data_IF_298364009020
#
_entry.id   IF_298364009020
#
_cell.length_a   1.000
_cell.length_b   1.000
_cell.length_c   1.000
_cell.angle_alpha   90.00
_cell.angle_beta   90.00
_cell.angle_gamma   90.00
#
_symmetry.space_group_name_H-M   'P 1'
#
loop_
_entity.id
_entity.type
_entity.pdbx_description
1 polymer ?
#
# COMPACT_ATOMS: atom_id res chain seq x y z
N UNK A 1 -35.79 10.54 44.28
CA UNK A 1 -35.54 9.47 43.76
C UNK A 1 -35.86 9.68 42.37
N UNK A 2 -36.82 10.42 41.90
CA UNK A 2 -36.92 10.31 40.39
C UNK A 2 -35.90 11.41 39.81
N UNK A 3 -34.86 12.32 40.33
CA UNK A 3 -34.40 12.91 40.05
C UNK A 3 -33.05 12.33 39.52
N UNK A 4 -32.57 11.55 40.48
CA UNK A 4 -31.46 10.31 40.59
C UNK A 4 -31.68 9.81 39.25
N UNK A 5 -32.94 9.32 38.77
CA UNK A 5 -33.69 8.50 37.94
C UNK A 5 -33.22 8.82 36.30
N UNK A 6 -33.84 10.30 36.69
CA UNK A 6 -33.89 11.48 35.21
C UNK A 6 -32.35 11.69 34.83
N UNK A 7 -31.51 11.93 35.98
CA UNK A 7 -30.03 12.18 35.34
C UNK A 7 -28.96 10.97 34.63
N UNK A 8 -29.12 9.80 35.61
CA UNK A 8 -28.84 8.47 34.96
C UNK A 8 -29.30 8.15 33.55
N UNK A 9 -30.47 8.43 33.28
CA UNK A 9 -30.95 8.21 31.91
C UNK A 9 -30.39 9.14 30.97
N UNK A 10 -29.74 10.23 31.16
CA UNK A 10 -29.56 10.94 30.34
C UNK A 10 -28.32 11.31 30.44
N UNK A 11 -27.95 10.72 31.37
CA UNK A 11 -25.99 10.62 31.04
C UNK A 11 -25.64 9.32 30.52
N UNK A 12 -26.53 8.05 30.61
CA UNK A 12 -26.45 7.20 29.53
C UNK A 12 -26.43 7.31 28.18
N UNK A 13 -27.62 8.07 27.47
CA UNK A 13 -27.58 8.32 26.60
C UNK A 13 -26.42 9.23 25.97
N UNK A 14 -26.01 10.35 27.29
CA UNK A 14 -24.97 11.40 26.40
C UNK A 14 -23.93 10.25 26.05
N UNK A 15 -23.35 9.33 27.31
CA UNK A 15 -22.60 8.46 26.50
C UNK A 15 -22.43 7.70 25.37
N UNK A 16 -23.78 6.92 25.13
CA UNK A 16 -23.74 6.20 24.11
C UNK A 16 -23.62 7.03 22.71
N UNK A 17 -24.34 8.42 22.74
CA UNK A 17 -23.73 9.17 21.80
C UNK A 17 -22.61 9.36 20.93
N UNK A 18 -21.93 10.00 22.55
CA UNK A 18 -20.05 9.88 22.25
C UNK A 18 -19.57 8.69 21.97
N UNK A 19 -19.90 7.53 22.14
CA UNK A 19 -19.37 6.41 21.92
C UNK A 19 -19.89 6.30 20.56
N UNK A 20 -21.03 6.40 19.74
CA UNK A 20 -21.23 6.01 18.49
C UNK A 20 -20.45 7.09 17.45
N UNK A 21 -20.31 8.47 18.15
CA UNK A 21 -19.32 9.13 17.47
C UNK A 21 -18.23 9.07 17.36
N UNK A 22 -17.42 8.42 18.22
CA UNK A 22 -16.01 7.79 18.27
C UNK A 22 -15.42 7.28 17.38
N UNK A 23 -16.59 6.06 16.70
CA UNK A 23 -16.29 5.18 16.13
C UNK A 23 -15.95 5.42 14.28
N UNK A 24 -16.77 6.22 14.18
CA UNK A 24 -16.33 6.59 12.26
C UNK A 24 -14.61 7.85 12.42
N UNK A 25 -15.34 8.51 13.59
CA UNK A 25 -13.99 9.66 14.04
C UNK A 25 -12.55 8.66 14.16
N UNK A 26 -12.01 7.62 14.56
CA UNK A 26 -11.11 6.71 14.71
C UNK A 26 -10.68 5.40 13.21
N UNK A 27 -11.78 5.63 12.67
CA UNK A 27 -11.81 5.05 11.30
C UNK A 27 -11.09 6.32 10.44
N UNK A 28 -12.01 7.80 10.24
CA UNK A 28 -11.13 8.60 9.90
C UNK A 28 -9.54 9.10 10.12
N UNK A 29 -9.12 9.03 11.35
CA UNK A 29 -8.28 9.09 11.77
C UNK A 29 -7.19 7.60 11.18
N UNK A 30 -7.46 6.70 11.07
CA UNK A 30 -6.55 5.74 10.70
C UNK A 30 -6.17 5.59 9.50
N UNK A 31 -7.29 5.85 8.32
CA UNK A 31 -7.75 5.85 7.02
C UNK A 31 -6.51 7.09 6.45
N UNK A 32 -6.42 8.80 7.25
CA UNK A 32 -5.63 9.16 7.20
C UNK A 32 -3.98 8.97 7.37
N UNK A 33 -4.01 8.43 8.33
CA UNK A 33 -2.49 7.54 8.85
C UNK A 33 -1.99 7.29 7.59
N UNK A 34 -3.09 5.88 7.47
CA UNK A 34 -2.87 4.96 6.27
C UNK A 34 -2.34 5.86 5.04
N UNK A 35 -3.15 6.43 4.60
CA UNK A 35 -2.36 7.55 3.21
C UNK A 35 -1.37 8.16 3.37
N UNK A 36 -1.03 8.54 4.82
CA UNK A 36 0.31 9.46 4.86
C UNK A 36 1.94 8.52 4.73
N UNK A 37 1.30 7.09 5.67
CA UNK A 37 1.93 6.14 5.14
C UNK A 37 2.47 5.64 4.07
N UNK A 38 1.32 5.59 3.35
CA UNK A 38 1.38 5.07 1.72
C UNK A 38 2.60 6.51 0.97
N UNK A 39 2.26 7.43 1.26
CA UNK A 39 2.74 8.87 0.64
C UNK A 39 4.29 8.40 1.28
N UNK A 40 4.79 8.21 2.59
CA UNK A 40 5.84 7.76 2.66
C UNK A 40 6.59 6.94 2.16
N UNK A 41 6.26 5.46 2.04
CA UNK A 41 6.10 4.51 1.61
C UNK A 41 6.78 4.54 -0.61
N UNK A 42 5.56 5.45 -0.94
CA UNK A 42 5.98 5.60 -2.37
C UNK A 42 7.02 6.45 -2.92
N UNK A 43 7.30 7.36 -1.78
CA UNK A 43 9.06 7.94 -2.26
C UNK A 43 9.90 7.43 -1.47
N UNK A 44 9.94 6.53 -0.62
CA UNK A 44 10.85 5.43 -0.58
C UNK A 44 11.09 4.45 -2.03
N UNK A 45 9.75 3.78 -2.24
CA UNK A 45 10.06 3.10 -3.71
C UNK A 45 10.43 3.76 -5.00
N UNK A 46 10.23 5.13 -5.01
CA UNK A 46 10.57 5.87 -5.91
C UNK A 46 12.29 6.32 -5.88
N UNK A 47 12.72 6.41 -4.81
CA UNK A 47 14.33 6.58 -4.52
C UNK A 47 14.69 5.20 -4.96
N UNK A 48 14.33 4.31 -4.25
CA UNK A 48 14.80 2.85 -4.46
C UNK A 48 14.66 2.69 -5.94
N UNK A 49 14.27 2.71 -6.92
CA UNK A 49 13.74 2.18 -8.24
C UNK A 49 14.82 3.58 -9.02
N UNK A 50 14.68 4.37 -8.22
CA UNK A 50 16.21 5.67 -9.19
C UNK A 50 17.60 4.51 -8.74
N UNK A 51 17.93 3.86 -8.03
CA UNK A 51 19.21 2.94 -7.56
C UNK A 51 19.23 1.69 -8.58
N UNK A 52 18.00 1.19 -8.94
CA UNK A 52 17.32 -0.08 -9.77
C UNK A 52 18.04 0.48 -10.91
N UNK A 53 18.95 -0.88 -11.80
CA UNK A 53 18.74 -0.44 -13.11
C UNK A 53 18.20 -0.45 -14.00
N UNK A 54 17.97 0.05 -14.98
CA UNK A 54 17.12 0.69 -16.15
C UNK A 54 15.91 -0.85 -16.72
N UNK A 55 16.80 -1.95 -17.00
CA UNK A 55 16.33 -3.31 -17.45
C UNK A 55 15.51 -3.67 -16.43
N UNK A 56 15.71 -3.60 -15.24
CA UNK A 56 14.75 -3.76 -13.74
C UNK A 56 13.62 -3.62 -13.70
N UNK A 57 13.91 -2.76 -13.55
CA UNK A 57 12.26 -1.37 -13.92
C UNK A 57 11.59 -1.44 -14.92
N UNK A 58 11.92 -1.41 -15.90
CA UNK A 58 11.41 -2.13 -17.33
C UNK A 58 10.85 -2.87 -17.26
N UNK A 59 11.43 -4.52 -16.78
CA UNK A 59 11.10 -5.81 -16.44
C UNK A 59 9.95 -5.36 -15.33
N UNK A 60 9.70 -4.14 -14.12
CA UNK A 60 8.83 -4.87 -13.85
C UNK A 60 7.46 -4.02 -14.07
N UNK A 61 7.66 -3.20 -14.89
CA UNK A 61 6.31 -2.55 -15.69
C UNK A 61 6.04 -3.27 -16.55
N UNK A 62 6.69 -4.24 -17.40
CA UNK A 62 6.70 -4.89 -18.83
C UNK A 62 5.36 -5.88 -17.95
N UNK A 63 6.44 -6.75 -17.18
CA UNK A 63 5.25 -8.05 -16.47
C UNK A 63 4.58 -7.29 -15.35
N UNK A 64 3.21 -6.69 -15.76
CA UNK A 64 2.28 -6.12 -14.52
C UNK A 64 1.23 -7.26 -14.06
N UNK A 65 1.71 -8.77 -14.18
CA UNK A 65 1.54 -10.16 -13.37
C UNK A 65 2.28 -9.83 -11.94
N UNK A 66 3.50 -9.22 -12.27
CA UNK A 66 4.28 -9.30 -10.86
C UNK A 66 3.65 -8.23 -9.96
N UNK A 67 3.27 -8.22 -8.90
CA UNK A 67 2.70 -7.64 -7.96
C UNK A 67 3.82 -7.27 -6.63
N UNK A 68 4.31 -6.11 -6.66
CA UNK A 68 5.19 -5.81 -5.30
C UNK A 68 4.50 -5.64 -4.32
N UNK A 69 4.79 -5.94 -3.36
CA UNK A 69 4.76 -5.85 -1.53
C UNK A 69 5.14 -4.83 -1.41
N UNK A 70 5.13 -3.90 0.13
CA UNK A 70 5.88 -2.90 0.97
C UNK A 70 4.98 -3.39 2.50
N UNK A 71 6.15 -2.86 3.58
CA UNK A 71 5.35 -3.07 4.95
C UNK A 71 5.05 -1.61 4.90
N UNK A 72 4.59 -1.75 6.26
CA UNK A 72 3.64 0.05 6.65
C UNK A 72 4.84 0.96 6.85
N UNK A 73 6.37 0.48 7.30
CA UNK A 73 7.87 1.25 7.16
C UNK A 73 7.95 1.74 6.12
N UNK A 74 7.89 0.67 4.52
CA UNK A 74 8.58 0.95 3.65
C UNK A 74 9.48 0.58 3.74
N UNK A 75 10.62 -0.53 4.85
CA UNK A 75 11.41 -0.83 4.88
C UNK A 75 11.88 -1.96 4.08
N UNK A 76 10.64 -2.95 4.03
CA UNK A 76 10.99 -3.85 3.17
C UNK A 76 9.78 -3.85 1.93
N UNK A 77 10.16 -3.90 0.67
CA UNK A 77 10.17 -4.07 -0.63
C UNK A 77 10.16 -5.05 -1.63
N UNK A 78 9.74 -6.04 -1.60
CA UNK A 78 10.13 -7.58 -2.48
C UNK A 78 8.50 -7.44 -3.18
N UNK A 79 9.05 -8.71 -4.05
CA UNK A 79 8.09 -9.79 -4.71
C UNK A 79 7.06 -10.53 -3.12
N UNK A 80 5.86 -10.82 -4.07
CA UNK A 80 4.99 -11.62 -3.16
C UNK A 80 5.62 -12.87 -2.73
N UNK A 81 6.23 -13.54 -3.80
CA UNK A 81 6.94 -14.85 -4.15
C UNK A 81 8.26 -14.80 -3.28
N UNK A 82 9.04 -13.57 -2.94
CA UNK A 82 10.25 -13.47 -1.95
C UNK A 82 10.38 -13.94 -0.76
N UNK A 83 9.98 -14.82 -0.48
CA UNK A 83 10.02 -15.75 0.88
C UNK A 83 10.98 -15.52 1.64
N UNK A 84 12.33 -15.65 1.37
CA UNK A 84 13.44 -14.64 1.99
C UNK A 84 13.37 -13.48 2.71
N UNK A 85 12.39 -12.62 2.44
CA UNK A 85 12.11 -10.96 2.28
C UNK A 85 11.42 -10.69 3.34
N UNK A 86 10.10 -11.74 3.30
CA UNK A 86 9.00 -12.05 4.20
C UNK A 86 8.97 -12.48 5.31
N UNK A 87 9.93 -13.22 4.95
CA UNK A 87 10.09 -14.15 6.44
C UNK A 87 11.44 -14.17 7.29
N UNK A 88 11.26 -13.29 8.50
CA UNK A 88 12.02 -13.13 9.67
C UNK A 88 12.85 -13.70 10.11
N UNK A 89 12.45 -15.15 10.43
CA UNK A 89 12.65 -16.22 11.09
C UNK A 89 13.74 -17.48 10.60
N UNK A 90 13.86 -17.20 9.29
CA UNK A 90 14.21 -17.77 8.04
C UNK A 90 13.57 -19.35 7.56
N UNK A 91 12.72 -19.75 8.72
CA UNK A 91 12.36 -21.43 8.71
C UNK A 91 11.55 -21.56 6.94
N UNK A 92 11.26 -20.66 6.01
CA UNK A 92 11.05 -20.81 4.35
C UNK A 92 9.27 -21.38 4.61
N UNK A 93 9.15 -20.73 6.40
CA UNK A 93 7.36 -21.05 6.29
C UNK A 93 6.78 -20.14 6.19
N UNK A 94 6.28 -19.35 5.45
CA UNK A 94 5.39 -18.14 5.40
C UNK A 94 3.98 -18.17 6.20
N UNK A 95 3.98 -17.64 7.51
CA UNK A 95 2.91 -17.25 8.30
C UNK A 95 1.76 -16.42 7.78
N UNK A 96 0.51 -16.21 8.43
CA UNK A 96 -0.51 -15.37 8.07
C UNK A 96 -0.09 -13.97 8.90
N UNK A 97 0.65 -13.76 9.64
CA UNK A 97 1.36 -12.69 10.58
C UNK A 97 2.25 -12.17 9.41
N UNK A 98 2.67 -12.10 8.80
CA UNK A 98 4.10 -12.11 7.94
C UNK A 98 3.14 -11.96 6.33
N UNK A 99 2.59 -12.40 6.66
CA UNK A 99 1.87 -12.27 4.96
C UNK A 99 1.07 -10.64 5.43
N UNK A 100 0.25 -10.65 6.74
CA UNK A 100 -0.24 -9.70 6.89
C UNK A 100 0.55 -8.17 7.18
N UNK A 101 1.82 -8.23 7.32
CA UNK A 101 3.25 -7.14 7.51
C UNK A 101 3.19 -6.59 5.89
N UNK A 102 2.31 -7.54 5.06
CA UNK A 102 2.83 -7.07 3.06
C UNK A 102 1.62 -5.95 3.26
N UNK A 103 1.32 -4.85 3.70
CA UNK A 103 0.12 -3.65 3.63
C UNK A 103 -0.18 -3.39 2.38
N UNK A 104 0.83 -2.78 2.09
CA UNK A 104 1.04 -1.94 0.86
C UNK A 104 1.19 -2.93 -0.50
N UNK A 105 0.34 -3.24 -1.60
CA UNK A 105 0.52 -3.73 -2.68
C UNK A 105 1.12 -2.20 -3.64
N UNK A 106 1.65 -2.94 -4.50
CA UNK A 106 3.03 -1.72 -5.45
C UNK A 106 2.56 -2.35 -6.66
N UNK A 107 2.03 -1.56 -7.61
CA UNK A 107 1.97 -1.82 -9.11
C UNK A 107 3.00 -0.39 -9.76
N UNK A 108 3.84 -0.95 -10.85
CA UNK A 108 3.96 0.09 -11.49
C UNK A 108 3.15 0.06 -13.49
N UNK A 109 3.49 1.54 -13.63
CA UNK A 109 2.42 1.16 -14.73
C UNK A 109 3.07 2.12 -15.31
N UNK A 110 3.51 2.08 -17.00
CA UNK A 110 4.05 3.23 -17.81
C UNK A 110 3.29 4.51 -18.12
N UNK A 111 3.99 5.41 -18.32
CA UNK A 111 3.09 6.37 -18.88
C UNK A 111 3.47 6.56 -20.51
N UNK A 112 2.18 5.72 -21.16
CA UNK A 112 2.48 5.83 -22.82
C UNK A 112 2.59 6.91 -23.66
N UNK A 113 2.13 8.23 -22.76
CA UNK A 113 2.24 9.43 -23.82
C UNK A 113 3.93 10.39 -23.18
N UNK A 114 4.72 9.82 -22.09
CA UNK A 114 5.85 10.25 -21.84
C UNK A 114 7.31 9.20 -22.58
N UNK A 115 6.75 8.10 -22.34
CA UNK A 115 7.96 7.49 -22.86
C UNK A 115 7.40 6.24 -24.18
N UNK A 116 6.99 7.06 -25.34
CA UNK A 116 6.69 6.57 -26.33
C UNK A 116 7.81 4.81 -26.95
N UNK A 117 7.53 3.93 -26.38
CA UNK A 117 8.46 3.11 -26.53
C UNK A 117 7.49 1.74 -25.65
N UNK A 118 6.48 1.24 -26.44
CA UNK A 118 5.58 0.29 -26.39
C UNK A 118 6.25 -1.21 -25.15
N UNK A 119 5.59 -2.14 -24.82
CA UNK A 119 6.16 -3.46 -23.83
C UNK A 119 6.99 -4.34 -24.55
N UNK A 120 7.55 -3.81 -25.84
CA UNK A 120 8.35 -5.02 -26.47
C UNK A 120 9.51 -4.52 -27.62
N UNK A 121 9.58 -3.16 -27.39
CA UNK A 121 10.64 -2.12 -28.21
C UNK A 121 11.51 -1.73 -27.20
N UNK A 122 12.75 -2.19 -27.33
CA UNK A 122 13.78 -1.42 -26.87
C UNK A 122 13.40 0.03 -26.67
N UNK A 123 13.75 0.64 -25.41
CA UNK A 123 13.26 2.25 -24.80
C UNK A 123 14.54 2.34 -26.28
N UNK A 124 14.59 3.60 -27.04
CA UNK A 124 15.52 4.36 -27.57
C UNK A 124 15.05 5.32 -27.12
N UNK A 125 13.98 5.73 -26.54
CA UNK A 125 14.01 7.03 -25.30
C UNK A 125 14.80 6.69 -24.46
N UNK A 126 15.82 7.27 -23.53
CA UNK A 126 16.71 7.29 -22.93
C UNK A 126 16.25 7.84 -21.26
N UNK A 127 15.20 7.61 -21.22
CA UNK A 127 14.38 7.68 -20.32
C UNK A 127 13.07 6.69 -19.85
N UNK A 128 12.25 6.16 -18.77
CA UNK A 128 10.87 5.62 -18.66
C UNK A 128 10.29 6.34 -17.76
N UNK A 129 9.30 6.66 -18.30
CA UNK A 129 8.10 7.36 -17.19
C UNK A 129 7.00 6.44 -16.96
N UNK A 130 6.85 6.05 -15.44
CA UNK A 130 5.78 5.46 -15.09
C UNK A 130 5.60 6.06 -13.74
N UNK A 131 3.89 5.31 -13.19
CA UNK A 131 3.18 5.51 -11.99
C UNK A 131 2.71 4.47 -11.11
N UNK A 132 3.15 5.10 -10.04
CA UNK A 132 3.34 4.17 -9.08
C UNK A 132 2.11 4.55 -8.35
N UNK A 133 1.19 3.22 -8.53
CA UNK A 133 -0.28 2.61 -7.34
C UNK A 133 0.28 1.77 -6.52
N UNK A 134 -0.51 2.82 -5.24
CA UNK A 134 0.04 1.75 -4.34
C UNK A 134 -1.55 1.56 -3.67
N UNK A 135 -1.93 0.13 -3.15
CA UNK A 135 -2.88 -0.33 -2.56
C UNK A 135 -3.23 -1.15 -1.22
N UNK A 136 -4.09 -0.48 -0.90
CA UNK A 136 -4.10 -1.16 0.94
C UNK A 136 -5.43 -1.41 1.22
N UNK A 137 -5.84 -2.39 2.49
CA UNK A 137 -4.60 -3.44 2.82
C UNK A 137 -4.55 -4.39 1.66
N UNK A 138 -2.90 -4.75 1.23
CA UNK A 138 -3.03 -5.61 0.69
C UNK A 138 -3.02 -7.25 1.16
N UNK A 139 -3.08 -7.31 2.28
CA UNK A 139 -2.81 -8.45 2.97
C UNK A 139 -3.81 -8.93 3.85
N UNK A 140 -5.19 -9.62 4.23
CA UNK A 140 -6.10 -9.31 5.86
C UNK A 140 -5.33 -9.76 6.67
N UNK A 141 -5.84 -9.82 7.53
CA UNK A 141 -5.11 -10.23 9.38
C UNK A 141 -5.06 -11.46 9.52
N UNK A 142 -5.50 -12.10 8.63
CA UNK A 142 -5.23 -13.93 8.12
C UNK A 142 -4.46 -13.72 7.77
N UNK A 143 -4.08 -13.09 6.66
CA UNK A 143 -2.49 -13.56 5.74
C UNK A 143 -3.48 -14.04 4.39
N UNK A 144 -4.71 -13.71 3.95
CA UNK A 144 -5.31 -13.94 3.09
C UNK A 144 -4.94 -12.60 1.98
N UNK A 145 -4.52 -12.89 0.46
CA UNK A 145 -4.76 -11.68 -0.29
C UNK A 145 -6.05 -10.80 -0.12
N UNK A 146 -5.86 -9.74 -0.08
CA UNK A 146 -7.61 -8.57 0.40
C UNK A 146 -7.24 -8.37 -1.63
N UNK A 147 -8.26 -8.78 -2.56
CA UNK A 147 -8.61 -8.67 -3.72
C UNK A 147 -9.96 -7.77 -3.83
N UNK A 148 -10.56 -7.21 -2.90
CA UNK A 148 -11.65 -6.55 -2.68
C UNK A 148 -12.11 -5.14 -3.36
N UNK A 149 -12.90 -4.85 -4.48
CA UNK A 149 -13.54 -3.65 -4.55
C UNK A 149 -12.79 -2.21 -3.31
N UNK A 150 -13.03 -2.62 -2.14
CA UNK A 150 -12.80 -1.70 -1.13
C UNK A 150 -11.34 -1.40 -1.06
N UNK A 151 -10.33 -1.80 -1.39
CA UNK A 151 -9.34 -1.49 -1.33
C UNK A 151 -8.75 -0.07 -1.91
N UNK A 152 -8.23 0.94 -0.62
CA UNK A 152 -7.83 2.01 -1.07
C UNK A 152 -6.64 2.41 -1.26
N UNK A 153 -6.84 3.43 -2.51
CA UNK A 153 -5.89 3.55 -3.81
C UNK A 153 -4.78 4.81 -3.52
N UNK A 154 -3.50 4.94 -3.54
CA UNK A 154 -2.81 6.23 -4.06
C UNK A 154 -2.04 5.95 -5.11
N UNK A 155 -2.54 6.96 -6.42
CA UNK A 155 -1.54 6.99 -7.67
C UNK A 155 -0.57 8.18 -7.36
N UNK A 156 0.55 7.92 -7.13
CA UNK A 156 1.72 9.08 -7.80
C UNK A 156 2.12 9.43 -8.96
N UNK A 157 1.93 10.84 -9.36
CA UNK A 157 2.06 11.05 -10.81
C UNK A 157 3.48 11.47 -11.33
N UNK A 158 3.86 11.52 -12.44
CA UNK A 158 4.76 10.34 -13.25
C UNK A 158 6.10 10.42 -12.84
N UNK A 159 6.81 9.26 -12.49
CA UNK A 159 8.66 9.59 -12.06
C UNK A 159 8.68 8.51 -13.34
N UNK A 160 10.33 9.53 -13.29
CA UNK A 160 11.07 8.95 -14.94
C UNK A 160 12.38 7.97 -14.21
N UNK A 161 12.94 7.00 -14.64
CA UNK A 161 14.26 6.37 -14.79
C UNK A 161 15.07 6.73 -15.98
N UNK A 162 16.39 7.16 -15.63
CA UNK A 162 16.64 7.22 -16.84
C UNK A 162 17.73 6.06 -17.20
N UNK A 163 18.40 5.77 -18.50
CA UNK A 163 19.45 4.89 -18.89
C UNK A 163 20.27 5.44 -18.18
#
# INVERSE_FOLDING_TARGET
MVEVVVSLGIFVIAVVAVIGLLAPINQSISDVRDEDDAGRVAQIIQSELQKVPFASVQGFIDNNVVKLYANRSGTIVALDTDTAKWDTDQSGVVTADEDAAKFFEVSLSQNAILSPGGKTASYDGGYLAFSILMRWPGYTGEGMKFNQPLQQSLRVIPAAITR
#
